data_IF_123436981377
#
_entry.id   IF_123436981377
#
_cell.length_a   1.000
_cell.length_b   1.000
_cell.length_c   1.000
_cell.angle_alpha   90.00
_cell.angle_beta   90.00
_cell.angle_gamma   90.00
#
_symmetry.space_group_name_H-M   'P 1'
#
loop_
_entity.id
_entity.type
_entity.pdbx_description
1 polymer ?
#
# COMPACT_ATOMS: atom_id res chain seq x y z
N UNK A 1 19.12 -26.53 -40.08
CA UNK A 1 18.39 -25.88 -38.92
C UNK A 1 19.08 -25.89 -37.36
N UNK A 2 19.50 -24.84 -37.13
CA UNK A 2 20.04 -24.08 -36.11
C UNK A 2 18.99 -24.35 -34.53
N UNK A 3 19.62 -25.60 -33.73
CA UNK A 3 18.86 -25.96 -32.52
C UNK A 3 19.00 -24.91 -31.49
N UNK A 4 18.24 -24.06 -31.09
CA UNK A 4 18.33 -23.18 -29.68
C UNK A 4 18.18 -24.44 -29.44
N UNK A 5 19.54 -24.07 -27.51
CA UNK A 5 19.37 -24.39 -26.76
C UNK A 5 17.77 -23.95 -25.75
N UNK A 6 17.59 -24.84 -24.87
CA UNK A 6 16.36 -24.37 -23.81
C UNK A 6 16.67 -22.97 -23.46
N UNK A 7 17.73 -22.71 -22.69
CA UNK A 7 19.01 -21.90 -22.07
C UNK A 7 18.86 -20.33 -23.31
N UNK A 8 19.11 -20.73 -24.65
CA UNK A 8 19.04 -20.03 -25.63
C UNK A 8 17.73 -19.25 -25.79
N UNK A 9 16.83 -19.98 -25.68
CA UNK A 9 15.32 -19.70 -25.72
C UNK A 9 15.40 -18.45 -24.54
N UNK A 10 15.32 -19.09 -23.37
CA UNK A 10 15.10 -18.34 -21.83
C UNK A 10 15.99 -17.24 -21.82
N UNK A 11 17.10 -16.64 -22.77
CA UNK A 11 18.16 -15.68 -22.28
C UNK A 11 17.88 -14.62 -23.56
N UNK A 12 16.57 -15.07 -24.68
CA UNK A 12 16.06 -14.13 -25.58
C UNK A 12 14.55 -13.06 -24.99
N UNK A 13 13.91 -13.80 -23.95
CA UNK A 13 12.65 -13.36 -23.31
C UNK A 13 13.79 -12.47 -22.32
N UNK A 14 14.70 -13.09 -21.75
CA UNK A 14 15.08 -12.21 -20.66
C UNK A 14 15.54 -10.68 -21.14
N UNK A 15 16.14 -10.64 -22.46
CA UNK A 15 16.60 -9.63 -23.18
C UNK A 15 15.05 -8.78 -23.97
N UNK A 16 14.37 -9.31 -24.55
CA UNK A 16 13.33 -8.32 -24.76
C UNK A 16 12.16 -7.70 -24.34
N UNK A 17 12.17 -7.40 -22.61
CA UNK A 17 11.03 -7.24 -22.04
C UNK A 17 11.73 -6.16 -20.89
N UNK A 18 12.99 -5.90 -20.95
CA UNK A 18 13.89 -5.22 -19.75
C UNK A 18 13.63 -3.07 -19.94
N UNK A 19 12.62 -2.97 -21.22
CA UNK A 19 12.56 -1.57 -20.68
C UNK A 19 10.87 -1.21 -20.38
N UNK A 20 10.13 -1.56 -20.67
CA UNK A 20 8.83 -0.75 -20.18
C UNK A 20 8.04 -2.13 -19.39
N UNK A 21 7.87 -3.39 -19.44
CA UNK A 21 7.64 -3.99 -18.57
C UNK A 21 7.51 -3.94 -16.52
N UNK A 22 8.77 -3.64 -16.77
CA UNK A 22 9.49 -3.68 -15.23
C UNK A 22 8.91 -2.31 -14.69
N UNK A 23 8.65 -1.27 -15.10
CA UNK A 23 8.46 0.16 -14.99
C UNK A 23 7.17 0.22 -14.85
N UNK A 24 6.24 -0.50 -15.25
CA UNK A 24 4.74 -0.39 -15.53
C UNK A 24 4.24 -1.40 -13.65
N UNK A 25 4.87 -2.79 -13.91
CA UNK A 25 4.75 -2.84 -13.11
C UNK A 25 5.31 -3.12 -11.41
N UNK A 26 6.46 -2.13 -11.21
CA UNK A 26 6.64 -1.22 -10.25
C UNK A 26 5.29 -0.36 -9.61
N UNK A 27 5.06 0.28 -11.05
CA UNK A 27 3.95 1.27 -10.80
C UNK A 27 2.59 0.96 -10.32
N UNK A 28 2.33 -0.60 -10.65
CA UNK A 28 1.09 -1.13 -10.33
C UNK A 28 1.21 -1.31 -8.81
N UNK A 29 2.80 -1.47 -8.47
CA UNK A 29 2.80 -2.54 -6.74
C UNK A 29 2.38 -1.12 -6.09
N UNK A 30 2.97 0.07 -6.48
CA UNK A 30 2.99 1.23 -5.43
C UNK A 30 1.73 1.51 -5.61
N UNK A 31 0.77 1.64 -6.60
CA UNK A 31 -0.85 2.01 -6.54
C UNK A 31 -2.21 0.98 -5.71
N UNK A 32 -0.97 -0.22 -6.25
CA UNK A 32 -2.12 -1.28 -5.08
C UNK A 32 -1.89 -1.16 -3.80
N UNK A 33 -0.66 -1.04 -3.55
CA UNK A 33 -0.20 -0.92 -2.12
C UNK A 33 -0.95 0.72 -1.30
N UNK A 34 -0.39 1.55 -2.38
CA UNK A 34 -2.06 2.57 -2.08
C UNK A 34 -3.29 2.79 -1.82
N UNK A 35 -3.71 1.69 -2.41
CA UNK A 35 -5.20 1.39 -2.56
C UNK A 35 -5.22 0.74 -1.06
N UNK A 36 -4.46 -0.42 -1.09
CA UNK A 36 -4.97 -1.49 0.16
C UNK A 36 -4.72 -0.01 1.87
N UNK A 37 -3.82 0.52 1.50
CA UNK A 37 -3.56 1.66 2.89
C UNK A 37 -5.18 1.91 3.19
N UNK A 38 -5.59 3.10 2.12
CA UNK A 38 -7.09 3.60 1.83
C UNK A 38 -7.92 2.32 2.53
N UNK A 39 -8.18 1.37 1.92
CA UNK A 39 -8.98 0.19 1.97
C UNK A 39 -8.74 -0.16 3.22
N UNK A 40 -7.66 -0.30 4.17
CA UNK A 40 -7.31 -0.41 5.44
C UNK A 40 -7.84 0.71 6.23
N UNK A 41 -7.76 1.65 5.93
CA UNK A 41 -8.34 2.93 6.85
C UNK A 41 -9.91 3.02 6.86
N UNK A 42 -10.62 2.97 5.73
CA UNK A 42 -11.99 2.92 5.56
C UNK A 42 -12.53 1.49 6.90
N UNK A 43 -11.72 0.46 6.24
CA UNK A 43 -12.25 -0.49 7.27
C UNK A 43 -12.09 -0.90 8.51
N UNK A 44 -11.32 -0.42 9.13
CA UNK A 44 -10.90 0.30 10.62
C UNK A 44 -11.87 1.12 11.30
N UNK A 45 -12.19 1.77 10.23
CA UNK A 45 -12.92 3.40 10.25
C UNK A 45 -14.60 2.56 10.64
N UNK A 46 -15.11 1.61 9.64
CA UNK A 46 -16.13 0.96 9.69
C UNK A 46 -16.37 -0.14 10.77
N UNK A 47 -15.66 -0.40 11.41
CA UNK A 47 -15.07 -1.49 12.54
C UNK A 47 -15.39 -0.81 13.84
N UNK A 48 -14.65 0.14 13.66
CA UNK A 48 -14.69 1.34 15.02
C UNK A 48 -16.32 2.28 15.62
N UNK A 49 -16.65 2.39 14.60
CA UNK A 49 -17.88 3.85 14.30
C UNK A 49 -18.93 3.18 14.95
N UNK A 50 -19.49 1.67 15.22
CA UNK A 50 -19.99 1.73 16.45
C UNK A 50 -19.85 2.71 17.62
N UNK A 51 -18.46 2.33 17.94
CA UNK A 51 -18.13 2.53 19.48
C UNK A 51 -17.70 4.44 19.61
N UNK A 52 -18.06 4.91 18.37
CA UNK A 52 -17.79 6.81 17.95
C UNK A 52 -16.85 6.73 17.40
N UNK A 53 -16.55 8.14 17.07
CA UNK A 53 -16.00 9.07 16.18
C UNK A 53 -14.22 9.19 16.91
N UNK A 54 -14.67 9.28 18.00
CA UNK A 54 -13.43 9.25 18.96
C UNK A 54 -12.58 8.15 18.84
N UNK A 55 -13.19 6.98 19.19
CA UNK A 55 -12.51 5.68 19.29
C UNK A 55 -12.03 5.68 17.73
N UNK A 56 -12.43 5.70 16.64
CA UNK A 56 -12.04 5.24 15.33
C UNK A 56 -11.18 6.64 15.35
N UNK A 57 -10.99 7.66 15.82
CA UNK A 57 -9.46 8.42 15.51
C UNK A 57 -8.10 8.10 16.29
N UNK A 58 -8.93 7.80 17.54
CA UNK A 58 -7.54 6.70 18.55
C UNK A 58 -6.81 5.37 18.04
N UNK A 59 -7.94 4.73 17.69
CA UNK A 59 -7.81 3.46 17.11
C UNK A 59 -6.92 3.67 15.31
N UNK A 60 -7.30 4.58 14.77
CA UNK A 60 -6.52 5.00 13.53
C UNK A 60 -5.25 5.28 13.76
N UNK A 61 -5.16 6.23 14.87
CA UNK A 61 -3.65 6.92 15.21
C UNK A 61 -3.25 5.73 15.80
N UNK A 62 -3.23 4.86 17.03
CA UNK A 62 -2.65 3.72 17.31
C UNK A 62 -2.32 2.48 15.89
N UNK A 63 -2.89 2.72 14.92
CA UNK A 63 -2.62 1.63 13.76
C UNK A 63 -1.36 2.11 13.03
N UNK A 64 -1.76 3.69 12.70
CA UNK A 64 -0.87 4.53 12.40
C UNK A 64 0.68 4.62 12.89
N UNK A 65 0.76 4.46 13.91
CA UNK A 65 1.40 4.48 15.08
C UNK A 65 2.68 3.48 15.06
N UNK A 66 1.99 2.35 15.48
CA UNK A 66 2.47 1.22 15.44
C UNK A 66 3.11 0.68 14.13
N UNK A 67 2.52 0.70 12.87
CA UNK A 67 2.95 0.31 11.56
C UNK A 67 4.33 1.46 11.18
N UNK A 68 4.11 3.02 11.75
CA UNK A 68 5.43 3.56 11.87
C UNK A 68 6.75 2.93 12.49
N UNK A 69 6.57 2.92 13.35
CA UNK A 69 7.42 1.87 15.03
C UNK A 69 8.19 0.48 13.94
N UNK A 70 6.82 -0.41 13.56
CA UNK A 70 7.37 -1.25 12.80
C UNK A 70 8.14 -1.22 11.45
N UNK A 71 7.65 -0.01 10.34
CA UNK A 71 8.32 0.73 9.86
C UNK A 71 10.27 0.67 9.99
N UNK A 72 10.15 1.56 11.36
CA UNK A 72 11.27 1.84 11.53
C UNK A 72 12.36 1.16 12.07
N UNK A 73 11.78 0.32 12.99
CA UNK A 73 12.39 -0.74 13.38
C UNK A 73 13.11 -1.90 12.56
N UNK A 74 12.37 -2.30 11.14
CA UNK A 74 12.72 -2.94 10.08
C UNK A 74 13.55 -2.01 9.28
N UNK A 75 13.59 -1.05 8.71
CA UNK A 75 14.42 -0.30 7.73
C UNK A 75 15.42 0.46 8.40
N UNK A 76 15.46 0.71 9.85
CA UNK A 76 16.19 1.98 10.58
C UNK A 76 16.13 3.15 10.16
N UNK A 77 15.33 3.45 9.37
CA UNK A 77 14.67 4.81 9.19
C UNK A 77 13.39 4.69 8.46
N UNK A 78 12.67 6.09 8.79
CA UNK A 78 11.48 6.42 8.20
C UNK A 78 11.49 6.85 6.93
N UNK A 79 11.28 5.92 5.78
CA UNK A 79 11.08 6.88 4.57
C UNK A 79 10.05 7.41 4.00
N UNK A 80 9.82 9.03 3.78
CA UNK A 80 8.94 9.51 3.25
C UNK A 80 7.79 9.07 2.42
N UNK A 81 8.15 7.44 2.19
CA UNK A 81 6.85 7.00 0.99
C UNK A 81 6.32 6.01 2.04
N UNK A 82 6.50 5.50 3.25
CA UNK A 82 6.18 4.68 4.40
C UNK A 82 5.09 5.94 4.66
N UNK A 83 5.65 7.29 5.21
CA UNK A 83 4.61 8.15 5.69
C UNK A 83 3.14 8.44 4.81
N UNK A 84 3.85 8.24 3.52
CA UNK A 84 2.62 8.65 2.44
C UNK A 84 1.59 8.04 2.97
N UNK A 85 1.81 6.48 3.03
CA UNK A 85 1.48 5.26 2.82
C UNK A 85 0.36 5.08 4.23
N UNK A 86 1.18 5.88 5.32
CA UNK A 86 0.20 5.96 6.60
C UNK A 86 -0.92 7.15 6.49
N UNK A 87 -0.47 8.05 5.96
CA UNK A 87 -1.37 9.31 5.34
C UNK A 87 -2.82 8.41 4.50
N UNK A 88 -2.35 7.91 3.28
CA UNK A 88 -3.20 7.41 2.94
C UNK A 88 -4.12 6.48 3.36
N UNK A 89 -3.73 6.02 4.91
CA UNK A 89 -4.42 4.78 5.81
C UNK A 89 -5.55 6.07 6.60
N UNK A 90 -5.11 7.11 6.84
CA UNK A 90 -5.49 7.65 8.07
C UNK A 90 -6.70 8.47 7.28
N UNK A 91 -6.55 8.76 6.25
CA UNK A 91 -7.09 9.35 4.98
C UNK A 91 -8.63 8.51 4.70
N UNK A 92 -8.51 7.15 4.30
CA UNK A 92 -9.20 6.35 3.67
C UNK A 92 -10.12 6.54 5.19
N UNK A 93 -9.38 5.98 6.51
CA UNK A 93 -10.68 6.03 7.99
C UNK A 93 -11.48 7.90 7.85
N UNK A 94 -10.69 8.64 7.75
CA UNK A 94 -11.49 10.13 7.85
C UNK A 94 -12.29 10.04 6.39
N UNK A 95 -12.40 9.87 5.54
CA UNK A 95 -13.31 9.35 4.58
C UNK A 95 -14.28 8.53 4.36
N UNK A 96 -14.21 7.90 5.37
CA UNK A 96 -15.15 6.70 6.08
C UNK A 96 -16.37 7.67 6.71
N UNK A 97 -15.75 8.50 7.83
CA UNK A 97 -16.44 8.98 9.13
C UNK A 97 -17.34 9.88 8.41
N UNK A 98 -16.56 10.71 7.23
CA UNK A 98 -17.12 11.94 6.26
C UNK A 98 -18.36 11.08 6.07
N UNK A 99 -18.68 10.33 4.96
CA UNK A 99 -19.34 9.68 4.50
C UNK A 99 -20.67 9.11 5.50
N UNK A 100 -20.36 8.65 6.63
CA UNK A 100 -21.33 8.50 7.39
C UNK A 100 -22.17 9.94 7.99
N UNK A 101 -21.54 11.09 7.69
CA UNK A 101 -22.31 12.48 8.25
C UNK A 101 -23.20 12.34 6.89
N UNK A 102 -23.43 12.06 6.21
CA UNK A 102 -24.31 11.80 4.78
C UNK A 102 -25.28 10.91 4.49
N UNK A 103 -24.85 9.90 5.26
CA UNK A 103 -26.22 8.78 5.36
C UNK A 103 -26.50 8.31 6.34
#
# INVERSE_FOLDING_TARGET
>A
MRRYTFYQWLALFRTRSSGLLPVAGVIGVFFLQALFHVLAGVLIAGFLMPEGPVVVILGLAVVALMKAVYSYLDTGRLALRQVGYLGLLLAGGVLYMLYQLFV
#
